data_IF_130342976435
#
_entry.id   IF_130342976435
#
_cell.length_a   1.000
_cell.length_b   1.000
_cell.length_c   1.000
_cell.angle_alpha   90.00
_cell.angle_beta   90.00
_cell.angle_gamma   90.00
#
_symmetry.space_group_name_H-M   'P 1'
#
loop_
_entity.id
_entity.type
_entity.pdbx_description
1 polymer ?
#
# COMPACT_ATOMS: atom_id res chain seq x y z
N UNK A 1 11.21 4.11 -28.01
CA UNK A 1 11.49 5.39 -28.11
C UNK A 1 10.86 6.42 -28.73
N UNK A 2 10.72 6.36 -30.67
CA UNK A 2 9.67 7.15 -31.24
C UNK A 2 8.31 7.66 -30.18
N UNK A 3 7.46 6.58 -30.10
CA UNK A 3 6.48 6.68 -29.17
C UNK A 3 6.37 8.16 -28.01
N UNK A 4 7.31 7.51 -27.32
CA UNK A 4 7.55 8.52 -25.86
C UNK A 4 7.91 10.01 -26.39
N UNK A 5 8.97 9.97 -27.47
CA UNK A 5 9.05 11.59 -28.20
C UNK A 5 7.86 12.15 -28.84
N UNK A 6 7.04 11.36 -29.41
CA UNK A 6 5.71 11.94 -29.90
C UNK A 6 4.98 12.18 -28.62
N UNK A 7 4.89 11.42 -27.46
CA UNK A 7 3.65 11.86 -26.28
C UNK A 7 4.11 13.42 -25.60
N UNK A 8 5.36 13.12 -25.49
CA UNK A 8 6.04 14.31 -25.13
C UNK A 8 5.92 15.80 -25.99
N UNK A 9 5.81 15.92 -27.34
CA UNK A 9 5.44 16.64 -27.96
C UNK A 9 3.79 16.83 -28.20
N UNK A 10 3.04 15.93 -27.82
CA UNK A 10 1.81 16.06 -27.98
C UNK A 10 1.23 16.58 -26.60
N UNK A 11 1.87 16.20 -25.90
CA UNK A 11 1.85 16.81 -23.63
C UNK A 11 1.30 18.31 -23.71
N UNK A 12 2.97 18.75 -24.86
CA UNK A 12 3.19 19.93 -25.08
C UNK A 12 1.97 20.76 -25.99
N UNK A 13 1.36 22.11 -25.41
CA UNK A 13 0.60 22.77 -25.84
C UNK A 13 1.39 23.76 -27.11
N UNK A 14 2.56 23.86 -27.15
CA UNK A 14 2.69 24.86 -27.65
C UNK A 14 3.59 24.51 -29.16
N UNK A 15 4.07 22.90 -29.14
CA UNK A 15 4.44 22.15 -30.30
C UNK A 15 3.84 20.95 -30.64
N UNK A 16 2.82 21.58 -31.66
CA UNK A 16 1.48 20.99 -32.19
C UNK A 16 2.17 20.22 -33.60
N UNK A 17 3.24 20.50 -33.91
CA UNK A 17 3.51 19.62 -35.17
C UNK A 17 5.04 19.53 -35.22
N UNK A 18 5.57 19.05 -34.14
CA UNK A 18 7.13 18.69 -34.47
C UNK A 18 7.28 17.19 -35.13
N UNK A 19 8.21 17.26 -36.06
CA UNK A 19 8.61 16.04 -36.67
C UNK A 19 9.79 15.45 -36.21
N UNK A 20 9.09 14.67 -35.06
CA UNK A 20 9.48 13.13 -34.67
C UNK A 20 10.62 12.17 -35.76
N UNK A 21 11.70 12.45 -35.79
CA UNK A 21 12.45 11.23 -36.80
C UNK A 21 11.95 9.85 -36.58
N UNK A 22 12.40 9.35 -37.63
CA UNK A 22 11.88 7.62 -37.95
C UNK A 22 12.76 6.61 -37.45
N UNK A 23 13.87 7.52 -37.72
CA UNK A 23 15.72 6.49 -38.02
C UNK A 23 15.93 6.26 -36.43
N UNK A 24 16.42 5.61 -36.10
CA UNK A 24 16.63 5.45 -34.67
C UNK A 24 18.29 5.98 -34.13
N UNK A 25 19.07 6.66 -35.15
CA UNK A 25 20.11 7.74 -34.86
C UNK A 25 19.52 8.95 -34.48
N UNK A 26 18.82 9.68 -35.38
CA UNK A 26 18.53 10.22 -35.23
C UNK A 26 17.55 10.80 -33.89
N UNK A 27 16.80 9.50 -33.48
CA UNK A 27 15.96 9.38 -32.52
C UNK A 27 17.06 9.85 -31.45
N UNK A 28 17.74 9.09 -31.11
CA UNK A 28 19.01 8.88 -30.05
C UNK A 28 19.09 10.14 -29.91
N UNK A 29 19.59 10.97 -30.79
CA UNK A 29 20.36 12.74 -30.78
C UNK A 29 18.57 13.41 -30.04
N UNK A 30 17.43 13.44 -30.81
CA UNK A 30 16.52 13.98 -30.82
C UNK A 30 16.04 13.86 -29.23
N UNK A 31 16.03 12.34 -28.61
CA UNK A 31 15.35 12.37 -27.20
C UNK A 31 15.75 13.08 -26.19
N UNK A 32 17.17 13.24 -25.94
CA UNK A 32 17.64 14.19 -25.08
C UNK A 32 17.33 15.75 -25.48
N UNK A 33 17.12 16.41 -26.56
CA UNK A 33 17.02 17.57 -26.55
C UNK A 33 15.27 17.84 -26.61
N UNK A 34 14.61 16.96 -27.07
CA UNK A 34 13.03 16.93 -26.95
C UNK A 34 12.79 17.00 -25.04
N UNK A 35 13.73 16.61 -24.47
CA UNK A 35 12.80 16.60 -22.92
C UNK A 35 13.53 18.08 -22.36
N UNK A 36 15.06 18.24 -23.10
CA UNK A 36 15.33 19.55 -22.39
C UNK A 36 14.47 20.87 -22.98
N UNK A 37 13.74 20.78 -24.17
CA UNK A 37 13.27 21.71 -24.76
C UNK A 37 11.54 22.18 -24.27
N UNK A 38 10.94 20.48 -23.76
CA UNK A 38 10.03 20.62 -23.33
C UNK A 38 9.06 20.75 -22.13
N UNK A 39 10.80 20.82 -20.81
CA UNK A 39 10.88 20.53 -19.74
C UNK A 39 10.60 21.95 -19.09
N UNK A 40 9.75 22.37 -17.95
CA UNK A 40 10.13 23.51 -17.58
C UNK A 40 9.84 23.40 -16.00
N UNK A 41 10.16 24.81 -14.90
CA UNK A 41 9.54 24.82 -13.96
C UNK A 41 7.99 24.83 -13.31
N UNK A 42 7.40 25.34 -14.26
CA UNK A 42 5.90 25.35 -14.32
C UNK A 42 5.59 23.66 -15.05
N UNK A 43 6.33 23.13 -16.08
CA UNK A 43 5.74 21.88 -16.83
C UNK A 43 6.97 20.62 -16.32
N UNK A 44 7.14 20.31 -15.25
CA UNK A 44 8.01 19.80 -15.29
C UNK A 44 7.72 17.84 -16.12
N UNK A 45 9.05 17.49 -16.62
CA UNK A 45 8.11 15.94 -17.25
C UNK A 45 9.00 14.88 -16.26
N UNK A 46 7.43 13.98 -15.90
CA UNK A 46 8.40 12.34 -15.35
C UNK A 46 7.96 11.31 -16.62
N UNK A 47 8.93 10.56 -16.49
CA UNK A 47 8.65 9.57 -17.79
C UNK A 47 8.81 8.10 -16.40
N UNK A 48 7.63 7.20 -16.88
CA UNK A 48 7.90 6.39 -15.85
C UNK A 48 7.67 5.25 -17.27
N UNK A 49 8.89 4.25 -16.88
CA UNK A 49 9.90 3.46 -17.72
C UNK A 49 9.28 1.98 -17.12
N UNK A 50 8.00 1.46 -17.11
CA UNK A 50 8.22 -0.37 -16.50
C UNK A 50 8.64 -0.98 -17.22
N UNK A 51 9.69 -2.37 -16.66
CA UNK A 51 9.80 -3.64 -17.25
C UNK A 51 11.09 -3.45 -18.18
N UNK A 52 12.27 -2.59 -17.90
CA UNK A 52 13.23 -2.17 -18.94
C UNK A 52 13.71 -3.79 -19.54
N UNK A 53 13.78 -4.78 -18.78
CA UNK A 53 14.54 -6.17 -19.25
C UNK A 53 13.27 -6.83 -19.82
N UNK A 54 12.02 -6.51 -20.64
CA UNK A 54 11.43 -6.58 -21.84
C UNK A 54 11.49 -6.03 -22.98
N UNK A 55 12.43 -4.87 -22.86
CA UNK A 55 12.90 -4.75 -24.27
C UNK A 55 13.40 -5.55 -25.11
N UNK A 56 13.29 -5.39 -26.45
CA UNK A 56 13.67 -6.00 -27.35
C UNK A 56 15.00 -6.06 -27.27
N UNK A 57 16.21 -6.96 -27.85
CA UNK A 57 17.36 -6.01 -28.07
C UNK A 57 17.79 -5.74 -29.51
N UNK A 58 16.28 -5.71 -30.44
CA UNK A 58 16.37 -4.45 -31.38
C UNK A 58 16.97 -3.74 -31.29
N UNK A 59 17.97 -3.03 -31.99
CA UNK A 59 18.29 -1.17 -31.99
C UNK A 59 19.18 -1.45 -30.46
N UNK A 60 19.29 -2.23 -29.86
CA UNK A 60 20.02 -2.05 -28.40
C UNK A 60 18.88 -1.57 -27.47
N UNK A 61 18.21 -2.02 -27.29
CA UNK A 61 17.16 -1.43 -26.62
C UNK A 61 17.29 -1.99 -25.18
N UNK A 62 17.65 -3.16 -24.92
CA UNK A 62 18.31 -3.73 -23.39
C UNK A 62 19.91 -2.33 -22.84
N UNK A 63 20.82 -2.21 -23.86
CA UNK A 63 21.50 -2.10 -23.65
C UNK A 63 22.09 -0.32 -23.17
N UNK A 64 20.86 0.20 -23.11
CA UNK A 64 20.20 1.56 -22.54
C UNK A 64 21.05 2.77 -22.55
N UNK A 65 21.77 2.53 -23.85
CA UNK A 65 22.38 3.85 -24.63
C UNK A 65 21.89 4.96 -25.05
N UNK A 66 20.24 4.80 -24.72
CA UNK A 66 19.25 5.75 -25.34
C UNK A 66 19.07 6.47 -24.01
N UNK A 67 19.19 6.03 -23.19
CA UNK A 67 19.00 6.22 -21.56
C UNK A 67 19.76 7.75 -21.22
N UNK A 68 19.39 8.98 -21.68
CA UNK A 68 20.24 10.13 -20.79
C UNK A 68 20.98 9.62 -19.81
N UNK A 69 22.24 9.98 -19.81
CA UNK A 69 22.92 9.25 -18.27
C UNK A 69 23.05 10.70 -17.69
N UNK A 70 22.46 12.28 -17.95
CA UNK A 70 22.33 13.38 -17.37
C UNK A 70 21.20 13.58 -18.05
N UNK A 71 20.36 14.12 -16.95
CA UNK A 71 19.03 14.94 -16.62
C UNK A 71 18.83 16.82 -16.81
N UNK A 72 17.76 16.64 -17.58
CA UNK A 72 17.80 18.18 -17.92
C UNK A 72 17.25 18.41 -16.44
N UNK A 73 16.83 19.93 -16.14
CA UNK A 73 15.88 20.33 -15.03
C UNK A 73 14.45 20.20 -15.15
N UNK A 74 14.15 19.86 -14.07
CA UNK A 74 13.00 19.41 -14.10
C UNK A 74 12.17 18.36 -15.03
N UNK A 75 13.46 17.02 -15.40
CA UNK A 75 13.07 16.23 -15.50
C UNK A 75 13.51 14.95 -14.84
N UNK A 76 12.20 13.93 -14.42
CA UNK A 76 12.70 13.44 -13.20
C UNK A 76 12.26 11.75 -14.74
N UNK A 77 13.25 10.89 -14.29
CA UNK A 77 12.57 9.70 -14.74
C UNK A 77 12.67 8.38 -13.40
N UNK A 78 11.59 7.40 -13.93
CA UNK A 78 11.17 6.15 -12.78
C UNK A 78 11.60 4.58 -13.85
N UNK A 79 12.17 4.21 -13.55
CA UNK A 79 12.73 3.46 -14.63
C UNK A 79 12.38 1.60 -13.39
N UNK A 80 12.14 1.02 -13.64
CA UNK A 80 12.00 -0.51 -13.22
C UNK A 80 12.54 -1.22 -14.03
N UNK A 81 13.18 -2.33 -13.69
CA UNK A 81 13.73 -3.63 -14.15
C UNK A 81 14.38 -4.73 -12.97
N UNK A 82 14.10 -5.50 -13.77
CA UNK A 82 14.71 -7.09 -12.67
C UNK A 82 16.01 -6.94 -12.21
N UNK A 83 15.90 -7.93 -10.82
CA UNK A 83 17.23 -8.08 -10.33
C UNK A 83 17.88 -8.88 -11.01
N UNK A 84 19.58 -8.93 -11.38
CA UNK A 84 19.87 -10.14 -11.48
C UNK A 84 21.35 -9.75 -12.66
N UNK A 85 22.13 -10.88 -12.64
CA UNK A 85 23.58 -10.31 -13.24
C UNK A 85 23.09 -10.81 -14.44
N UNK A 86 22.03 -11.63 -15.08
CA UNK A 86 21.48 -12.53 -16.17
C UNK A 86 20.52 -11.19 -17.09
N UNK A 87 20.38 -10.28 -16.28
CA UNK A 87 19.34 -8.89 -16.94
C UNK A 87 20.59 -7.89 -17.35
N UNK A 88 20.69 -6.99 -18.33
CA UNK A 88 22.10 -6.55 -18.35
C UNK A 88 21.65 -4.92 -18.16
N UNK A 89 20.61 -4.74 -18.26
CA UNK A 89 19.90 -3.66 -17.78
C UNK A 89 20.33 -2.70 -16.41
N UNK A 90 20.41 -3.41 -14.95
CA UNK A 90 20.58 -3.47 -14.13
C UNK A 90 22.01 -2.75 -13.48
N UNK A 91 22.82 -3.60 -14.48
CA UNK A 91 24.19 -3.15 -13.97
C UNK A 91 24.52 -2.00 -14.64
N UNK A 92 23.64 -1.62 -15.90
CA UNK A 92 23.88 -0.64 -16.55
C UNK A 92 23.30 1.08 -15.92
N UNK A 93 22.53 0.54 -15.08
CA UNK A 93 21.34 1.75 -14.58
C UNK A 93 21.96 1.94 -12.89
N UNK A 94 23.63 1.08 -12.53
CA UNK A 94 23.77 1.69 -10.94
C UNK A 94 24.54 2.72 -11.34
N UNK A 95 25.61 3.34 -12.32
CA UNK A 95 25.85 4.32 -12.20
C UNK A 95 24.97 5.21 -13.05
N UNK A 96 24.28 5.35 -13.52
CA UNK A 96 23.02 6.24 -13.82
C UNK A 96 22.13 6.86 -12.60
N UNK A 97 21.71 6.04 -11.58
CA UNK A 97 20.71 6.57 -10.60
C UNK A 97 21.38 7.59 -9.55
N UNK A 98 22.88 7.85 -9.93
CA UNK A 98 23.50 8.46 -8.26
C UNK A 98 22.85 9.56 -7.69
N UNK A 99 21.56 9.78 -7.82
CA UNK A 99 20.70 10.89 -7.29
C UNK A 99 19.71 10.73 -6.48
N UNK A 100 19.12 9.62 -6.72
CA UNK A 100 18.00 9.43 -5.76
C UNK A 100 17.62 7.54 -5.84
N UNK A 101 18.72 6.77 -6.02
CA UNK A 101 18.94 5.26 -5.26
C UNK A 101 18.21 5.56 -4.19
N UNK A 102 17.52 4.87 -3.41
CA UNK A 102 16.83 4.18 -2.97
C UNK A 102 17.56 2.65 -2.49
N UNK A 103 18.08 2.19 -0.98
CA UNK A 103 19.23 1.06 -1.10
C UNK A 103 18.08 -0.13 -1.65
N UNK A 104 18.74 -1.17 -2.00
CA UNK A 104 18.03 -2.12 -2.71
C UNK A 104 17.16 -3.22 -1.24
N UNK A 105 18.09 -2.88 0.22
CA UNK A 105 17.61 -2.83 0.79
C UNK A 105 16.09 -2.75 1.60
N UNK A 106 15.29 -1.11 0.90
CA UNK A 106 14.28 -0.55 1.76
C UNK A 106 13.36 -1.12 1.02
N UNK A 107 13.51 -1.69 -0.03
CA UNK A 107 11.62 -2.30 -0.63
C UNK A 107 12.29 -4.01 -1.12
N UNK A 108 12.85 -5.13 -0.65
CA UNK A 108 12.56 -6.34 -0.47
C UNK A 108 10.97 -7.16 -0.42
N UNK A 109 10.66 -7.43 -1.66
CA UNK A 109 8.90 -8.13 -1.28
C UNK A 109 9.59 -9.44 -1.08
N UNK A 110 8.67 -9.76 0.23
CA UNK A 110 9.09 -11.30 1.01
C UNK A 110 8.88 -12.70 -0.17
N UNK A 111 9.38 -13.51 -0.17
CA UNK A 111 9.75 -14.41 -1.11
C UNK A 111 8.06 -15.54 -1.25
N UNK A 112 7.25 -15.24 -0.30
CA UNK A 112 6.03 -15.69 -0.32
C UNK A 112 4.81 -14.85 -0.06
N UNK A 113 3.59 -15.74 -0.45
CA UNK A 113 2.23 -15.00 -0.76
C UNK A 113 2.17 -14.64 1.01
N UNK A 114 2.48 -15.20 1.87
CA UNK A 114 2.19 -15.18 3.30
C UNK A 114 3.21 -14.01 3.48
N UNK A 115 4.11 -13.99 3.29
CA UNK A 115 5.27 -13.07 4.07
C UNK A 115 4.94 -11.80 3.38
N UNK A 116 4.51 -11.82 2.06
CA UNK A 116 3.70 -10.34 1.56
C UNK A 116 2.67 -9.83 2.38
N UNK A 117 1.37 -10.41 2.51
CA UNK A 117 0.26 -10.23 3.45
C UNK A 117 1.24 -9.83 4.68
N UNK A 118 2.22 -10.12 5.41
CA UNK A 118 2.61 -9.96 6.74
C UNK A 118 3.76 -8.10 6.22
N UNK A 119 4.15 -7.93 5.13
CA UNK A 119 5.41 -6.77 5.36
C UNK A 119 4.05 -5.71 4.50
N UNK A 120 2.86 -6.43 3.96
CA UNK A 120 2.10 -5.05 3.92
C UNK A 120 1.07 -4.43 5.28
N UNK A 121 0.70 -5.63 5.95
CA UNK A 121 -0.23 -5.68 7.12
C UNK A 121 0.67 -4.68 8.16
N UNK A 122 2.09 -4.97 8.38
CA UNK A 122 2.87 -4.55 9.05
C UNK A 122 3.21 -2.95 8.56
N UNK A 123 2.83 -2.45 7.14
CA UNK A 123 3.27 -1.51 6.82
C UNK A 123 2.33 -0.69 6.98
N UNK A 124 0.67 -1.29 6.74
CA UNK A 124 -0.20 -0.72 7.43
C UNK A 124 -0.29 -0.06 9.21
N UNK A 125 0.04 -1.34 10.08
CA UNK A 125 0.39 -1.22 11.28
C UNK A 125 1.26 0.20 11.65
N UNK A 126 2.56 -0.02 11.10
CA UNK A 126 3.41 1.70 11.16
C UNK A 126 2.67 2.74 10.93
N UNK A 127 1.43 2.92 10.04
CA UNK A 127 1.09 3.93 9.49
C UNK A 127 -0.04 4.43 10.23
N UNK A 128 -0.80 3.70 10.86
CA UNK A 128 -2.18 3.84 11.59
C UNK A 128 -2.08 3.82 13.56
N UNK A 129 -0.74 3.26 13.29
CA UNK A 129 -0.82 2.30 15.01
C UNK A 129 -1.10 0.81 15.05
N UNK A 130 -0.20 0.29 15.43
CA UNK A 130 0.11 -1.45 15.55
C UNK A 130 -1.12 -1.83 16.21
N UNK A 131 -1.55 -1.68 17.47
CA UNK A 131 -2.50 -1.52 18.65
C UNK A 131 -3.89 -1.73 17.83
N UNK A 132 -4.08 -0.95 17.48
CA UNK A 132 -5.24 -0.71 16.93
C UNK A 132 -5.68 -1.19 15.34
N UNK A 133 -4.93 -1.51 14.54
CA UNK A 133 -4.48 -2.00 13.43
C UNK A 133 -4.92 -3.45 13.46
N UNK A 134 -3.62 -4.35 14.11
CA UNK A 134 -3.78 -5.64 14.47
C UNK A 134 -4.73 -6.11 15.14
N UNK A 135 -5.77 -5.12 15.88
CA UNK A 135 -6.81 -6.00 16.72
C UNK A 135 -7.96 -5.84 15.44
N UNK A 136 -8.57 -4.43 14.90
CA UNK A 136 -9.28 -4.42 13.74
C UNK A 136 -9.00 -5.44 12.75
N UNK A 137 -7.91 -6.03 12.51
CA UNK A 137 -7.78 -6.93 11.63
C UNK A 137 -7.98 -8.33 11.95
N UNK A 138 -7.99 -8.37 13.26
CA UNK A 138 -8.02 -9.48 14.18
C UNK A 138 -9.45 -9.99 14.39
N UNK A 139 -10.13 -9.04 14.51
CA UNK A 139 -11.73 -9.03 14.93
C UNK A 139 -12.58 -9.41 13.55
N UNK A 140 -11.89 -8.94 12.31
CA UNK A 140 -12.50 -9.27 11.13
C UNK A 140 -12.48 -10.47 11.16
N UNK A 141 -11.28 -10.97 11.11
CA UNK A 141 -10.64 -12.49 10.91
C UNK A 141 -11.58 -13.09 11.85
N UNK A 142 -11.73 -12.88 12.76
CA UNK A 142 -12.30 -13.71 13.94
C UNK A 142 -14.33 -13.82 13.88
N UNK A 143 -14.82 -12.83 13.01
CA UNK A 143 -16.15 -12.55 12.72
C UNK A 143 -16.32 -14.09 11.66
N UNK A 144 -17.52 -14.71 11.76
CA UNK A 144 -17.94 -15.59 11.38
C UNK A 144 -18.97 -15.10 9.51
N UNK A 145 -19.58 -14.33 9.67
CA UNK A 145 -20.50 -13.73 9.12
C UNK A 145 -19.94 -12.62 8.54
N UNK A 146 -19.11 -11.83 9.06
CA UNK A 146 -18.10 -10.04 8.63
C UNK A 146 -18.92 -9.70 9.82
N UNK A 147 -18.47 -8.33 9.66
CA UNK A 147 -18.80 -7.13 10.95
C UNK A 147 -19.49 -6.02 10.17
N UNK A 148 -20.17 -5.45 10.57
CA UNK A 148 -20.96 -3.83 9.93
C UNK A 148 -19.77 -2.37 10.50
N UNK A 149 -19.71 -1.97 10.10
CA UNK A 149 -18.43 -0.82 9.84
C UNK A 149 -19.02 -0.36 11.37
N UNK A 150 -20.31 0.09 12.07
CA UNK A 150 -20.38 0.07 13.50
C UNK A 150 -19.99 -1.04 14.20
N UNK A 151 -20.45 -2.18 13.58
CA UNK A 151 -20.13 -3.12 14.85
C UNK A 151 -18.42 -3.36 15.09
N UNK A 152 -17.83 -3.06 13.93
CA UNK A 152 -16.29 -2.81 14.02
C UNK A 152 -16.00 -1.79 15.09
N UNK A 153 -16.54 -0.60 15.26
CA UNK A 153 -16.18 0.71 15.77
C UNK A 153 -16.56 0.24 17.28
N UNK A 154 -17.66 -0.56 17.55
CA UNK A 154 -18.04 -0.20 18.93
C UNK A 154 -17.38 -1.72 19.78
N UNK A 155 -17.04 -2.63 18.66
CA UNK A 155 -16.28 -3.96 19.56
C UNK A 155 -14.56 -3.15 19.73
N UNK A 156 -14.18 -1.88 18.65
CA UNK A 156 -12.95 -1.61 18.93
C UNK A 156 -13.27 -1.07 20.65
N UNK A 157 -14.63 -0.04 20.33
CA UNK A 157 -14.63 0.91 21.58
C UNK A 157 -14.82 0.40 22.88
N UNK A 158 -15.02 -1.15 22.93
CA UNK A 158 -14.96 -2.18 24.05
C UNK A 158 -13.42 -2.32 24.49
N UNK A 159 -12.55 -2.57 23.43
CA UNK A 159 -10.96 -2.46 23.97
C UNK A 159 -10.29 -1.64 24.40
N UNK A 160 -10.20 -1.94 25.98
CA UNK A 160 -8.96 -0.76 26.53
C UNK A 160 -8.28 -1.16 26.26
N UNK A 161 -7.25 -1.75 25.77
CA UNK A 161 -5.71 -1.59 25.42
C UNK A 161 -5.70 -1.44 24.04
N UNK A 162 -6.64 -1.30 22.61
CA UNK A 162 -7.12 -0.46 21.72
C UNK A 162 -7.43 1.41 22.29
N UNK A 163 -8.43 1.58 23.28
CA UNK A 163 -8.39 2.90 23.86
C UNK A 163 -7.38 3.93 24.37
N UNK A 164 -6.88 2.61 25.32
CA UNK A 164 -5.26 3.22 25.77
C UNK A 164 -4.48 3.78 25.30
N UNK A 165 -4.18 2.75 24.10
CA UNK A 165 -3.72 3.57 23.09
C UNK A 165 -3.74 4.54 21.98
N UNK A 166 -4.99 4.58 21.56
CA UNK A 166 -5.76 5.73 20.89
C UNK A 166 -5.89 6.93 21.68
N UNK A 167 -6.08 6.98 22.95
CA UNK A 167 -5.84 8.20 23.99
C UNK A 167 -5.00 8.05 25.29
N UNK A 168 -3.85 8.16 24.33
CA UNK A 168 -2.55 8.29 25.36
C UNK A 168 -2.29 9.79 26.10
N UNK A 169 -3.23 10.94 25.50
CA UNK A 169 -2.49 11.67 26.09
C UNK A 169 -3.44 12.64 26.30
N UNK A 170 -4.88 11.92 26.67
CA UNK A 170 -6.37 12.69 27.38
C UNK A 170 -7.57 11.60 27.34
N UNK A 171 -8.09 11.81 27.77
CA UNK A 171 -9.36 10.93 28.39
C UNK A 171 -10.40 11.68 28.32
N UNK A 172 -11.47 11.29 27.31
CA UNK A 172 -13.15 11.67 26.42
C UNK A 172 -13.74 11.58 27.66
N UNK A 173 -14.51 12.39 27.54
CA UNK A 173 -16.15 12.31 28.62
C UNK A 173 -16.57 10.57 28.30
N UNK A 174 -16.40 10.33 26.96
CA UNK A 174 -17.36 9.39 26.42
C UNK A 174 -15.90 8.80 25.43
N UNK A 175 -15.54 7.76 26.06
CA UNK A 175 -14.39 6.36 25.52
C UNK A 175 -14.91 5.39 23.99
N UNK A 176 -15.26 6.17 23.32
CA UNK A 176 -15.22 5.33 22.25
C UNK A 176 -14.31 5.57 21.06
N UNK A 177 -13.85 4.65 20.01
CA UNK A 177 -13.23 5.21 19.25
C UNK A 177 -13.91 6.45 18.44
N UNK A 178 -12.91 7.08 17.35
CA UNK A 178 -13.47 8.20 17.08
C UNK A 178 -13.25 7.64 15.22
N UNK A 179 -14.55 6.97 14.68
CA UNK A 179 -14.88 6.73 13.46
C UNK A 179 -13.69 7.08 12.23
N UNK A 180 -13.40 8.31 12.55
CA UNK A 180 -12.18 8.65 11.41
C UNK A 180 -10.88 7.54 11.37
N UNK A 181 -10.77 7.10 12.36
CA UNK A 181 -9.24 6.21 12.55
C UNK A 181 -9.58 4.87 11.72
N UNK A 182 -10.90 4.05 11.85
CA UNK A 182 -10.78 3.24 10.77
C UNK A 182 -11.09 3.33 9.66
N UNK A 183 -12.32 4.81 8.92
CA UNK A 183 -12.37 5.04 7.68
C UNK A 183 -10.64 5.26 7.24
N UNK A 184 -9.66 5.85 7.87
CA UNK A 184 -8.62 5.85 6.99
C UNK A 184 -7.51 4.39 7.02
N UNK A 185 -7.59 3.55 8.25
CA UNK A 185 -6.92 2.14 8.12
C UNK A 185 -7.97 1.49 6.72
N UNK A 186 -9.24 1.65 6.68
CA UNK A 186 -10.04 1.09 5.87
C UNK A 186 -9.63 1.65 4.58
N UNK A 187 -9.29 2.68 4.36
CA UNK A 187 -9.15 2.95 2.68
C UNK A 187 -7.60 2.51 2.29
N UNK A 188 -7.00 1.93 3.36
CA UNK A 188 -5.74 1.68 2.85
C UNK A 188 -5.50 -0.03 2.61
N UNK A 189 -6.59 -0.42 3.10
CA UNK A 189 -6.77 -1.83 2.85
C UNK A 189 -8.12 -2.29 1.95
N UNK A 190 -8.72 -1.11 1.90
CA UNK A 190 -10.08 -1.31 1.28
C UNK A 190 -10.39 -2.73 0.16
N UNK A 191 -9.20 -2.51 -1.05
CA UNK A 191 -8.99 -4.00 -1.67
C UNK A 191 -8.73 -5.33 -1.70
N UNK A 192 -8.25 -5.30 0.09
CA UNK A 192 -8.31 -6.82 0.62
C UNK A 192 -9.41 -7.16 1.12
N UNK A 193 -10.81 -6.27 1.51
CA UNK A 193 -11.86 -6.44 1.80
C UNK A 193 -12.94 -6.35 1.03
N UNK A 194 -13.98 -7.58 1.15
CA UNK A 194 -15.03 -7.53 0.58
C UNK A 194 -16.43 -7.06 1.39
N UNK A 195 -17.09 -6.34 0.85
CA UNK A 195 -18.74 -6.04 1.47
C UNK A 195 -19.27 -7.11 0.97
N UNK A 196 -20.25 -7.62 1.82
CA UNK A 196 -21.59 -8.64 1.41
C UNK A 196 -22.53 -8.06 2.07
N UNK A 197 -23.70 -8.64 1.88
CA UNK A 197 -25.35 -8.62 2.51
C UNK A 197 -25.44 -9.67 3.29
N UNK A 198 -25.22 -9.84 4.88
CA UNK A 198 -25.87 -10.17 5.63
C UNK A 198 -26.87 -10.08 6.64
N UNK A 199 -27.82 -10.73 7.26
CA UNK A 199 -29.14 -10.53 8.02
C UNK A 199 -29.35 -8.69 7.88
N UNK A 200 -29.47 -8.72 6.70
CA UNK A 200 -29.91 -7.38 6.13
C UNK A 200 -29.46 -5.88 6.31
N UNK A 201 -28.20 -6.36 6.38
CA UNK A 201 -27.00 -5.09 6.86
C UNK A 201 -25.64 -5.52 6.00
N UNK A 202 -24.93 -4.44 5.26
CA UNK A 202 -23.43 -4.83 4.42
C UNK A 202 -22.49 -4.77 6.11
N UNK A 203 -21.90 -6.17 5.65
CA UNK A 203 -20.74 -6.63 6.78
C UNK A 203 -19.37 -6.92 5.48
N UNK A 204 -18.43 -6.04 6.48
CA UNK A 204 -17.08 -6.45 5.80
C UNK A 204 -16.35 -8.05 6.25
N UNK A 205 -15.67 -8.35 4.93
CA UNK A 205 -14.90 -9.70 5.42
C UNK A 205 -13.67 -9.62 4.82
N UNK A 206 -12.27 -10.87 5.23
CA UNK A 206 -11.68 -10.95 4.03
C UNK A 206 -12.42 -11.44 2.49
N UNK A 207 -11.41 -10.82 1.98
CA UNK A 207 -11.31 -11.49 0.34
C UNK A 207 -10.90 -12.94 0.37
N UNK A 208 -9.69 -12.95 0.78
CA UNK A 208 -8.66 -13.72 0.44
C UNK A 208 -8.09 -14.67 2.11
N UNK A 209 -7.94 -15.97 1.95
CA UNK A 209 -8.14 -16.64 3.32
C UNK A 209 -6.29 -16.30 3.80
N UNK A 210 -5.53 -16.11 3.13
CA UNK A 210 -4.16 -16.22 3.80
C UNK A 210 -3.86 -15.16 4.29
N UNK A 211 -5.15 -13.59 3.84
CA UNK A 211 -5.31 -12.49 5.20
C UNK A 211 -5.78 -12.91 6.50
N UNK A 212 -6.56 -13.82 6.61
CA UNK A 212 -7.68 -13.97 7.57
C UNK A 212 -6.46 -14.97 8.37
N UNK A 213 -5.77 -15.85 8.17
CA UNK A 213 -4.60 -16.46 8.63
C UNK A 213 -3.36 -16.02 9.38
N UNK A 214 -3.54 -14.85 8.37
CA UNK A 214 -2.18 -13.50 8.74
C UNK A 214 -2.70 -12.81 9.83
N UNK A 215 -3.85 -12.23 10.03
CA UNK A 215 -4.42 -11.72 10.88
C UNK A 215 -4.78 -12.36 12.08
N UNK A 216 -5.05 -13.74 11.99
CA UNK A 216 -5.35 -14.18 13.23
C UNK A 216 -4.02 -14.65 13.94
N UNK A 217 -2.79 -14.67 13.36
CA UNK A 217 -1.47 -14.72 13.86
C UNK A 217 -0.78 -13.86 14.65
N UNK A 218 -1.72 -12.51 14.43
CA UNK A 218 -1.55 -11.44 15.37
C UNK A 218 -2.46 -11.04 16.79
N UNK A 219 -2.97 -12.05 16.67
CA UNK A 219 -4.01 -13.01 18.01
C UNK A 219 -3.20 -12.29 18.72
N UNK A 220 -2.95 -11.84 19.93
CA UNK A 220 -2.54 -11.96 21.78
C UNK A 220 -3.04 -13.38 22.00
N UNK A 221 -2.25 -14.20 22.02
CA UNK A 221 -2.30 -15.73 22.45
C UNK A 221 -2.91 -15.58 23.95
N UNK A 222 -2.83 -14.60 24.90
CA UNK A 222 -3.69 -14.80 26.12
C UNK A 222 -4.45 -12.99 26.43
N UNK A 223 -5.20 -12.64 25.94
CA UNK A 223 -5.09 -11.56 27.11
C UNK A 223 -5.75 -12.07 28.79
N UNK A 224 -4.80 -11.73 29.70
CA UNK A 224 -5.40 -11.55 30.94
C UNK A 224 -6.92 -11.39 31.52
N UNK A 225 -7.81 -12.07 31.87
CA UNK A 225 -8.96 -12.09 32.15
C UNK A 225 -9.30 -10.74 33.18
N UNK A 226 -8.31 -9.94 33.37
CA UNK A 226 -8.52 -8.70 34.52
C UNK A 226 -8.72 -7.31 33.91
N UNK A 227 -8.75 -7.29 32.63
CA UNK A 227 -9.04 -6.30 32.06
C UNK A 227 -10.46 -6.16 31.70
N UNK A 228 -11.40 -7.17 31.14
CA UNK A 228 -12.47 -6.91 30.88
C UNK A 228 -13.53 -6.90 32.13
N UNK A 229 -14.28 -6.01 31.96
CA UNK A 229 -15.75 -6.06 33.03
C UNK A 229 -16.78 -5.61 32.04
N UNK A 230 -17.29 -6.83 31.48
CA UNK A 230 -18.83 -6.82 30.94
C UNK A 230 -20.14 -6.01 31.32
N UNK A 231 -19.97 -6.16 32.88
CA UNK A 231 -20.91 -5.26 33.33
C UNK A 231 -20.74 -3.22 33.41
N UNK A 232 -19.31 -2.90 32.80
CA UNK A 232 -19.40 -1.32 32.06
C UNK A 232 -20.18 -1.06 31.10
N UNK A 233 -20.28 -2.57 30.08
CA UNK A 233 -20.38 -2.13 28.73
C UNK A 233 -21.82 -2.93 28.11
N UNK A 234 -22.47 -3.37 29.14
CA UNK A 234 -24.07 -3.92 28.52
C UNK A 234 -24.64 -2.74 28.48
N UNK A 235 -24.26 -1.66 29.24
CA UNK A 235 -25.30 -0.44 29.25
C UNK A 235 -25.07 0.60 28.25
N UNK A 236 -23.98 0.14 27.06
CA UNK A 236 -23.52 0.98 26.44
C UNK A 236 -23.41 0.28 24.62
N UNK A 237 -23.79 -0.79 24.47
CA UNK A 237 -23.32 -1.98 23.57
C UNK A 237 -24.57 -3.10 23.34
N UNK A 238 -24.76 -3.57 22.39
CA UNK A 238 -25.84 -4.92 22.93
C UNK A 238 -25.23 -5.64 23.18
N UNK A 239 -25.89 -6.24 23.88
CA UNK A 239 -25.62 -7.80 25.13
C UNK A 239 -25.04 -9.03 24.00
N UNK A 240 -25.49 -9.09 22.99
CA UNK A 240 -25.30 -9.84 21.78
C UNK A 240 -23.32 -9.78 21.72
N UNK A 241 -23.40 -8.35 21.32
CA UNK A 241 -21.77 -8.23 20.78
C UNK A 241 -21.09 -8.32 22.13
N UNK A 242 -21.56 -7.75 23.40
CA UNK A 242 -20.91 -7.95 24.57
C UNK A 242 -20.26 -9.38 24.75
N UNK A 243 -21.07 -10.31 24.69
CA UNK A 243 -20.72 -11.87 24.80
C UNK A 243 -19.95 -12.77 23.84
N UNK A 244 -20.21 -11.95 22.60
CA UNK A 244 -19.38 -12.39 21.54
C UNK A 244 -17.99 -12.18 21.92
N UNK A 245 -17.77 -10.98 21.90
CA UNK A 245 -16.29 -10.02 22.72
C UNK A 245 -16.12 -10.83 23.68
N UNK A 246 -17.02 -11.47 25.00
CA UNK A 246 -16.48 -12.20 25.72
C UNK A 246 -15.74 -13.49 25.55
N UNK A 247 -16.47 -14.59 24.50
CA UNK A 247 -16.10 -15.57 23.86
C UNK A 247 -14.65 -15.32 23.08
N UNK A 248 -14.27 -14.15 22.51
CA UNK A 248 -13.23 -13.84 21.43
C UNK A 248 -12.41 -13.49 22.95
N UNK A 249 -12.38 -12.90 23.84
CA UNK A 249 -11.27 -11.90 25.02
C UNK A 249 -11.12 -13.35 25.27
N UNK A 250 -12.14 -14.00 26.02
CA UNK A 250 -12.16 -14.78 27.38
C UNK A 250 -11.73 -16.40 27.36
N UNK A 251 -12.45 -16.99 25.61
CA UNK A 251 -12.60 -18.25 25.51
C UNK A 251 -11.22 -18.57 25.07
N UNK A 252 -11.20 -20.26 25.22
CA UNK A 252 -10.07 -20.90 24.70
C UNK A 252 -10.02 -21.07 23.19
N UNK A 253 -8.60 -21.65 22.50
CA UNK A 253 -8.32 -22.55 21.88
C UNK A 253 -8.74 -22.40 20.54
N UNK A 254 -8.26 -22.07 19.60
CA UNK A 254 -8.81 -21.75 18.06
C UNK A 254 -8.18 -22.84 17.20
N UNK A 255 -9.21 -24.54 17.40
CA UNK A 255 -8.91 -25.36 16.44
C UNK A 255 -9.37 -25.03 15.17
#
# INVERSE_FOLDING_TARGET
>A
MRSICQQICRADKESKNEAVPQDIRSLLEFFPTCLEKHASSSNPIVLVLDSLDQLSDDDGGRELDWVPKELANNVYMILSTLPGAEYICFPKLQPVGGKSYTSPNDTKLAPTIKGIVHDLLDRVERLHGKVLVSQALTYIAASRNGLTEPELEDILSLDDVVLNDVYQYWTPPIRRLPPLLWIRIRSDIGDYLIERGADGARVINWYHRQFIETARERLPRKRASSCWDSLKYERLFPRKMVRWCEEVFCGQEWK
#
